data_IF_091018550980
#
_entry.id   IF_091018550980
#
_cell.length_a   1.000
_cell.length_b   1.000
_cell.length_c   1.000
_cell.angle_alpha   90.00
_cell.angle_beta   90.00
_cell.angle_gamma   90.00
#
_symmetry.space_group_name_H-M   'P 1'
#
loop_
_entity.id
_entity.type
_entity.pdbx_description
1 polymer ?
#
# COMPACT_ATOMS: atom_id res chain seq x y z
N UNK A 1 -15.90 -5.77 3.47
CA UNK A 1 -15.20 -5.39 2.34
C UNK A 1 -15.05 -4.07 1.49
N UNK A 2 -15.25 -3.16 2.81
CA UNK A 2 -15.81 -1.60 2.33
C UNK A 2 -14.46 -0.88 1.99
N UNK A 3 -14.36 -0.38 1.08
CA UNK A 3 -12.88 0.83 0.99
C UNK A 3 -13.58 1.52 1.81
N UNK A 4 -12.69 2.12 2.85
CA UNK A 4 -12.64 3.14 4.30
C UNK A 4 -13.02 4.42 3.97
N UNK A 5 -11.91 4.57 2.41
CA UNK A 5 -11.31 5.77 2.13
C UNK A 5 -11.25 5.54 0.51
N UNK A 6 -11.62 6.62 -0.56
CA UNK A 6 -11.83 7.02 -1.64
C UNK A 6 -10.22 7.29 -1.96
N UNK A 7 -9.29 7.18 -2.67
CA UNK A 7 -8.30 7.70 -3.26
C UNK A 7 -8.32 8.52 -4.15
N UNK A 8 -8.97 7.83 -5.21
CA UNK A 8 -9.12 8.31 -6.91
C UNK A 8 -9.14 7.38 -7.67
N UNK A 9 -8.87 7.49 -9.00
CA UNK A 9 -8.69 6.82 -9.78
C UNK A 9 -7.31 7.29 -10.77
N UNK A 10 -6.75 5.94 -11.18
CA UNK A 10 -5.25 5.64 -11.26
C UNK A 10 -5.24 5.27 -12.46
N UNK A 11 -4.79 5.60 -13.89
CA UNK A 11 -4.94 4.76 -14.87
C UNK A 11 -6.53 4.00 -15.64
N UNK A 12 -7.11 5.07 -15.13
CA UNK A 12 -8.90 4.66 -15.22
C UNK A 12 -9.74 3.58 -14.44
N UNK A 13 -8.80 3.17 -13.51
CA UNK A 13 -9.07 2.18 -12.63
C UNK A 13 -9.39 2.82 -10.93
N UNK A 14 -10.53 2.36 -10.05
CA UNK A 14 -10.60 3.18 -8.98
C UNK A 14 -9.65 2.70 -8.01
N UNK A 15 -8.95 3.28 -6.74
CA UNK A 15 -7.96 3.22 -5.95
C UNK A 15 -9.02 3.56 -4.62
N UNK A 16 -8.91 2.40 -3.90
CA UNK A 16 -9.28 2.88 -2.48
C UNK A 16 -8.50 2.32 -1.81
N UNK A 17 -8.27 2.90 -0.67
CA UNK A 17 -7.35 2.55 0.78
C UNK A 17 -8.19 1.71 2.15
N UNK A 18 -7.90 0.95 2.53
CA UNK A 18 -8.43 0.47 3.75
C UNK A 18 -8.34 1.11 5.38
N UNK A 19 -8.66 1.09 5.91
CA UNK A 19 -8.01 2.11 7.56
C UNK A 19 -6.58 1.28 7.80
N UNK A 20 -6.68 -0.10 7.75
CA UNK A 20 -5.59 -0.77 8.20
C UNK A 20 -3.89 -0.47 7.50
N UNK A 21 -4.41 0.17 6.40
CA UNK A 21 -3.02 1.03 5.94
C UNK A 21 -2.29 1.98 6.85
N UNK A 22 -3.36 2.45 7.71
CA UNK A 22 -2.72 3.69 8.56
C UNK A 22 -2.02 2.40 9.78
N UNK A 23 -2.73 1.53 10.15
CA UNK A 23 -1.97 0.56 11.65
C UNK A 23 -0.62 0.17 10.41
N UNK A 24 -0.72 -0.52 9.58
CA UNK A 24 0.62 -0.44 9.05
C UNK A 24 1.87 0.38 8.95
N UNK A 25 1.54 1.40 8.48
CA UNK A 25 2.57 2.67 8.49
C UNK A 25 2.81 2.97 9.53
N UNK A 26 2.02 2.70 10.91
CA UNK A 26 2.34 3.06 12.10
C UNK A 26 3.31 2.30 12.61
N UNK A 27 2.97 0.87 12.67
CA UNK A 27 4.17 -0.06 13.10
C UNK A 27 5.13 0.05 12.23
N UNK A 28 5.68 -0.04 10.87
CA UNK A 28 6.71 0.15 10.16
C UNK A 28 7.29 1.23 10.62
N UNK A 29 7.09 2.81 10.73
CA UNK A 29 7.78 3.53 11.42
C UNK A 29 7.75 3.31 12.78
N UNK A 30 6.99 2.57 13.28
CA UNK A 30 7.56 2.37 14.94
C UNK A 30 9.06 1.56 15.18
N UNK A 31 8.95 0.38 14.38
CA UNK A 31 10.09 -0.54 14.03
C UNK A 31 11.29 0.24 13.69
N UNK A 32 11.02 1.01 12.69
CA UNK A 32 12.22 1.65 11.83
C UNK A 32 12.88 2.68 13.14
N UNK A 33 11.67 3.87 13.56
CA UNK A 33 12.64 4.30 14.42
C UNK A 33 13.13 4.08 16.01
N UNK A 34 12.04 2.64 16.54
CA UNK A 34 13.18 2.94 17.60
C UNK A 34 13.67 2.03 17.72
N UNK A 35 13.60 0.77 17.02
CA UNK A 35 15.03 -0.83 16.74
C UNK A 35 15.91 -0.07 15.71
N UNK A 36 14.96 0.01 14.65
CA UNK A 36 16.26 -0.42 13.23
C UNK A 36 17.00 1.16 12.68
N UNK A 37 16.71 2.07 12.61
CA UNK A 37 17.30 3.18 12.48
C UNK A 37 19.01 3.48 13.87
N UNK A 38 18.37 3.50 15.02
CA UNK A 38 19.17 3.69 16.31
C UNK A 38 20.36 2.38 16.29
N UNK A 39 19.93 1.23 15.77
CA UNK A 39 20.92 -0.11 15.80
C UNK A 39 21.81 0.37 13.72
N UNK A 40 21.21 1.17 13.54
CA UNK A 40 22.14 0.99 11.88
C UNK A 40 22.96 2.80 11.53
N UNK A 41 22.34 3.48 12.04
CA UNK A 41 22.94 4.72 12.69
C UNK A 41 22.80 5.09 14.26
N UNK A 42 23.86 4.91 14.58
CA UNK A 42 23.89 5.27 15.85
C UNK A 42 24.34 6.55 16.08
N UNK A 43 23.68 7.19 16.73
CA UNK A 43 23.78 8.96 17.29
C UNK A 43 23.06 9.99 16.08
N UNK A 44 22.21 9.08 15.55
CA UNK A 44 20.88 10.07 14.97
C UNK A 44 20.09 11.12 16.01
N UNK A 45 19.36 11.68 15.57
CA UNK A 45 18.93 12.02 16.63
C UNK A 45 17.14 12.00 16.73
N UNK A 46 16.67 11.36 17.88
CA UNK A 46 15.30 11.32 17.41
C UNK A 46 14.56 11.84 16.96
N UNK A 47 14.31 12.92 16.28
CA UNK A 47 13.92 13.71 15.75
C UNK A 47 13.71 13.00 14.12
N UNK A 48 15.34 13.23 13.95
CA UNK A 48 15.43 12.46 12.48
C UNK A 48 15.69 11.29 12.34
N UNK A 49 15.32 10.30 13.55
CA UNK A 49 15.17 8.39 13.47
C UNK A 49 13.42 8.69 12.92
N UNK A 50 12.60 9.14 13.64
CA UNK A 50 11.04 9.26 13.50
C UNK A 50 10.79 9.94 12.36
N UNK A 51 11.62 11.32 12.01
CA UNK A 51 11.34 11.67 10.29
C UNK A 51 11.31 10.84 9.23
N UNK A 52 12.54 9.90 9.27
CA UNK A 52 13.24 9.23 8.27
C UNK A 52 12.51 7.71 8.27
N UNK A 53 11.96 7.25 9.17
CA UNK A 53 10.72 6.34 9.61
C UNK A 53 9.79 6.65 8.62
N UNK A 54 9.25 7.52 8.66
CA UNK A 54 7.39 7.86 8.72
C UNK A 54 8.16 8.27 6.99
N UNK A 55 8.68 8.93 6.53
CA UNK A 55 9.42 9.11 5.26
C UNK A 55 9.35 7.75 4.61
N UNK A 56 10.24 7.09 5.19
CA UNK A 56 10.41 5.77 4.88
C UNK A 56 8.79 4.62 4.58
N UNK A 57 8.65 4.84 5.36
CA UNK A 57 6.82 3.79 5.87
C UNK A 57 6.27 4.26 4.37
N UNK A 58 5.90 5.44 4.09
CA UNK A 58 4.98 6.07 3.64
C UNK A 58 5.73 5.73 2.08
N UNK A 59 6.96 5.79 1.35
CA UNK A 59 7.59 5.62 0.30
C UNK A 59 7.42 4.16 0.12
N UNK A 60 7.41 3.12 0.96
CA UNK A 60 7.37 1.79 0.93
C UNK A 60 5.53 1.27 0.99
N UNK A 61 4.59 1.87 1.33
CA UNK A 61 3.29 1.89 0.72
C UNK A 61 3.00 2.46 -0.69
N UNK A 62 3.69 3.66 -0.76
CA UNK A 62 3.82 3.79 -2.21
C UNK A 62 4.07 3.38 -3.44
N UNK A 63 5.05 2.45 -2.79
CA UNK A 63 6.00 1.69 -4.14
C UNK A 63 5.18 0.33 -3.92
N UNK A 64 4.82 0.02 -2.58
CA UNK A 64 3.01 -1.09 -2.95
C UNK A 64 2.25 -0.93 -3.86
N UNK A 65 1.86 0.19 -3.76
CA UNK A 65 0.38 0.72 -4.63
C UNK A 65 1.10 0.73 -5.76
N UNK A 66 1.88 1.49 -6.22
CA UNK A 66 2.74 1.27 -7.50
C UNK A 66 2.83 0.12 -8.06
N UNK A 67 3.10 -0.98 -7.82
CA UNK A 67 3.53 -2.16 -7.59
C UNK A 67 2.47 -2.73 -8.44
N UNK A 68 0.82 -2.78 -7.58
CA UNK A 68 -0.41 -2.81 -7.39
C UNK A 68 -0.78 -3.24 -9.17
N UNK A 69 -0.62 -1.47 -9.36
CA UNK A 69 -1.47 -0.59 -9.95
C UNK A 69 -0.24 -1.09 -11.44
N UNK A 70 0.82 -1.29 -11.47
CA UNK A 70 1.27 -1.80 -12.64
C UNK A 70 0.82 -3.14 -12.99
N UNK A 71 0.59 -4.14 -11.91
CA UNK A 71 -0.32 -5.71 -12.45
C UNK A 71 -1.18 -5.17 -13.11
N UNK A 72 -2.19 -4.82 -12.41
CA UNK A 72 -3.76 -4.10 -12.74
C UNK A 72 -3.54 -3.17 -14.39
N UNK A 73 -2.27 -2.61 -14.75
CA UNK A 73 -2.09 -2.13 -16.13
C UNK A 73 -1.96 -3.19 -17.01
N UNK A 74 -1.37 -3.93 -16.72
CA UNK A 74 -0.63 -5.12 -17.38
C UNK A 74 -1.83 -6.43 -17.71
N UNK A 75 -2.01 -6.39 -16.63
CA UNK A 75 -3.72 -7.11 -17.16
C UNK A 75 -4.61 -6.85 -17.44
N UNK A 76 -4.84 -5.61 -17.81
CA UNK A 76 -5.68 -4.63 -18.71
C UNK A 76 -5.19 -4.95 -19.97
N UNK A 77 -3.75 -4.60 -20.25
CA UNK A 77 -3.38 -4.65 -21.67
C UNK A 77 -3.75 -5.99 -22.28
N UNK A 78 -3.19 -7.14 -21.38
CA UNK A 78 -3.93 -8.61 -22.01
C UNK A 78 -5.41 -9.27 -21.69
N UNK A 79 -6.32 -7.76 -21.78
CA UNK A 79 -7.20 -8.34 -21.79
C UNK A 79 -8.66 -8.25 -20.62
N UNK A 80 -7.69 -8.45 -19.53
CA UNK A 80 -8.46 -9.29 -18.54
C UNK A 80 -8.86 -7.61 -17.59
N UNK A 81 -10.58 -7.85 -17.21
CA UNK A 81 -11.33 -6.50 -16.74
C UNK A 81 -10.50 -6.87 -15.31
N UNK A 82 -10.45 -5.42 -14.86
CA UNK A 82 -9.80 -4.87 -13.10
C UNK A 82 -10.95 -3.90 -12.76
N UNK A 83 -11.71 -4.24 -11.99
CA UNK A 83 -13.37 -3.32 -11.66
C UNK A 83 -12.82 -2.54 -10.19
N UNK A 84 -11.19 -2.72 -9.71
CA UNK A 84 -11.35 -2.25 -8.31
C UNK A 84 -9.66 -2.36 -7.95
N UNK A 85 -8.82 -1.37 -7.20
CA UNK A 85 -7.72 -1.79 -6.52
C UNK A 85 -8.15 -1.47 -4.90
N UNK A 86 -7.89 -2.14 -4.29
CA UNK A 86 -8.22 -1.60 -2.53
C UNK A 86 -6.77 -2.38 -1.69
N UNK A 87 -6.12 -1.13 -1.27
CA UNK A 87 -4.87 -0.97 -0.90
C UNK A 87 -5.19 -1.22 0.97
N UNK A 88 -4.00 -2.72 1.31
CA UNK A 88 -4.79 -3.30 2.61
C UNK A 88 -3.28 -3.42 3.47
N UNK A 89 -3.55 -3.83 4.32
CA UNK A 89 -1.77 -3.72 5.52
C UNK A 89 -0.85 -4.46 5.31
N UNK A 90 -0.96 -5.56 4.29
CA UNK A 90 -0.44 -6.42 3.42
C UNK A 90 0.40 -6.64 1.83
N UNK A 91 -0.71 -5.57 1.05
CA UNK A 91 -0.82 -5.61 -0.14
C UNK A 91 -1.89 -5.42 -0.82
N UNK A 92 -2.08 -4.49 -2.22
CA UNK A 92 -3.76 -4.88 -2.64
C UNK A 92 -4.34 -5.69 -3.11
N UNK A 93 -5.43 -6.03 -2.48
CA UNK A 93 -6.39 -7.04 -3.26
C UNK A 93 -7.02 -6.63 -4.35
N UNK A 94 -6.84 -7.12 -5.63
CA UNK A 94 -7.33 -6.22 -6.67
C UNK A 94 -8.62 -7.16 -6.96
N UNK A 95 -9.95 -6.89 -7.11
CA UNK A 95 -10.98 -7.68 -6.87
C UNK A 95 -11.31 -7.97 -8.76
N UNK A 96 -10.37 -8.96 -9.01
CA UNK A 96 -11.18 -9.85 -10.13
C UNK A 96 -12.43 -10.05 -10.54
N UNK A 97 -12.99 -9.97 -11.39
CA UNK A 97 -14.04 -9.94 -11.47
C UNK A 97 -14.16 -11.79 -12.14
N UNK A 98 -14.58 -12.68 -11.34
CA UNK A 98 -15.68 -13.66 -11.52
C UNK A 98 -16.19 -14.77 -10.17
N UNK A 99 -16.82 -14.87 -9.84
CA UNK A 99 -17.55 -15.66 -9.60
C UNK A 99 -17.72 -16.38 -10.50
N UNK A 100 -17.59 -17.70 -10.81
CA UNK A 100 -17.54 -18.41 -11.97
C UNK A 100 -19.88 -18.60 -12.24
N UNK A 101 -20.25 -18.57 -13.20
CA UNK A 101 -21.61 -18.62 -12.94
C UNK A 101 -21.69 -20.20 -12.37
N UNK A 102 -22.06 -20.77 -10.98
CA UNK A 102 -23.26 -20.75 -10.60
C UNK A 102 -23.42 -22.17 -11.27
N UNK A 103 -22.81 -23.45 -11.04
CA UNK A 103 -23.62 -24.41 -11.95
C UNK A 103 -25.04 -25.05 -11.73
#
# INVERSE_FOLDING_TARGET
MRQSIRLGRIAGIPVGMHWSVLVIVALITDVLAASVLPAVIPHLSAGLDWTVAVTGAVLFVAALAAHEIAHAIVARHCGVQVRSITLWMLGGIAELEADPPTA
#
